data_IF_181159217416
#
_entry.id   IF_181159217416
#
_cell.length_a   1.000
_cell.length_b   1.000
_cell.length_c   1.000
_cell.angle_alpha   90.00
_cell.angle_beta   90.00
_cell.angle_gamma   90.00
#
_symmetry.space_group_name_H-M   'P 1'
#
loop_
_entity.id
_entity.type
_entity.pdbx_description
1 polymer ?
#
# COMPACT_ATOMS: atom_id res chain seq x y z
N UNK A 1 30.02 -39.49 -12.50
CA UNK A 1 28.81 -39.44 -11.88
C UNK A 1 28.71 -38.45 -10.93
N UNK A 2 30.37 -37.72 -10.53
CA UNK A 2 29.79 -36.44 -9.62
C UNK A 2 29.36 -35.31 -10.61
N UNK A 3 30.08 -35.40 -11.58
CA UNK A 3 29.76 -34.23 -13.15
C UNK A 3 28.30 -34.23 -13.51
N UNK A 4 27.37 -35.43 -13.41
CA UNK A 4 26.15 -35.12 -13.36
C UNK A 4 25.30 -34.68 -12.42
N UNK A 5 25.53 -34.59 -11.46
CA UNK A 5 25.19 -34.05 -10.47
C UNK A 5 24.95 -32.56 -9.92
N UNK A 6 26.07 -32.35 -10.08
CA UNK A 6 26.45 -30.49 -10.81
C UNK A 6 26.25 -30.08 -11.50
N UNK A 7 25.65 -30.91 -12.72
CA UNK A 7 25.02 -30.30 -13.84
C UNK A 7 23.83 -30.23 -13.51
N UNK A 8 23.04 -30.74 -12.67
CA UNK A 8 21.71 -30.77 -12.37
C UNK A 8 21.08 -30.13 -11.79
N UNK A 9 22.23 -30.07 -10.74
CA UNK A 9 22.46 -29.01 -9.86
C UNK A 9 22.33 -27.37 -10.42
N UNK A 10 23.44 -27.13 -11.15
CA UNK A 10 23.23 -25.89 -11.88
C UNK A 10 21.83 -25.40 -12.43
N UNK A 11 21.35 -26.47 -13.10
CA UNK A 11 20.18 -26.49 -13.80
C UNK A 11 19.13 -25.77 -13.34
N UNK A 12 18.90 -26.57 -12.00
CA UNK A 12 17.80 -26.20 -11.01
C UNK A 12 18.11 -24.93 -10.44
N UNK A 13 19.29 -24.48 -10.14
CA UNK A 13 19.82 -23.16 -9.42
C UNK A 13 18.98 -21.94 -10.76
N UNK A 14 19.84 -22.57 -11.75
CA UNK A 14 19.32 -21.08 -13.18
C UNK A 14 18.03 -21.03 -13.10
N UNK A 15 16.54 -22.22 -12.96
CA UNK A 15 15.50 -22.28 -12.87
C UNK A 15 15.11 -21.12 -12.02
N UNK A 16 15.65 -21.46 -11.21
CA UNK A 16 15.01 -21.13 -9.56
C UNK A 16 15.20 -19.02 -9.74
N UNK A 17 16.49 -18.49 -10.15
CA UNK A 17 16.99 -17.67 -10.80
C UNK A 17 16.05 -16.84 -11.74
N UNK A 18 15.65 -17.67 -13.01
CA UNK A 18 14.85 -17.29 -13.63
C UNK A 18 13.56 -17.39 -12.98
N UNK A 19 12.68 -17.43 -12.22
CA UNK A 19 11.26 -17.49 -12.06
C UNK A 19 11.75 -16.45 -11.33
N UNK A 20 12.75 -15.89 -10.31
CA UNK A 20 12.48 -15.07 -9.17
C UNK A 20 12.65 -13.53 -10.55
N UNK A 21 13.85 -13.62 -11.56
CA UNK A 21 13.49 -12.58 -11.92
C UNK A 21 12.27 -12.40 -12.72
N UNK A 22 11.26 -13.28 -13.59
CA UNK A 22 10.08 -13.05 -13.81
C UNK A 22 9.62 -12.28 -13.01
N UNK A 23 9.11 -12.72 -11.95
CA UNK A 23 8.57 -12.30 -10.58
C UNK A 23 8.69 -10.76 -10.50
N UNK A 24 9.97 -10.50 -10.59
CA UNK A 24 10.39 -8.92 -10.43
C UNK A 24 10.50 -8.52 -11.85
N UNK A 25 10.46 -8.67 -12.96
CA UNK A 25 10.09 -8.10 -14.18
C UNK A 25 8.20 -7.56 -14.23
N UNK A 26 7.66 -8.57 -13.69
CA UNK A 26 6.00 -8.52 -13.48
C UNK A 26 5.67 -7.70 -12.62
N UNK A 27 6.50 -6.88 -11.07
CA UNK A 27 6.00 -6.55 -10.29
C UNK A 27 6.42 -4.89 -10.93
N UNK A 28 7.65 -4.64 -11.66
CA UNK A 28 8.28 -3.70 -12.28
C UNK A 28 7.37 -3.16 -13.34
N UNK A 29 6.82 -4.47 -14.70
CA UNK A 29 5.62 -3.78 -15.48
C UNK A 29 5.08 -2.57 -14.96
N UNK A 30 3.80 -3.70 -13.70
CA UNK A 30 2.68 -2.81 -13.17
C UNK A 30 3.05 -1.55 -12.39
N UNK A 31 4.12 -1.62 -12.03
CA UNK A 31 4.61 -0.32 -11.39
C UNK A 31 5.10 0.96 -11.90
N UNK A 32 4.96 0.46 -13.59
CA UNK A 32 5.41 1.83 -14.70
C UNK A 32 3.81 2.38 -14.88
N UNK A 33 2.97 1.83 -14.61
CA UNK A 33 1.58 2.73 -15.42
C UNK A 33 1.37 3.51 -13.48
N UNK A 34 0.39 4.57 -14.07
CA UNK A 34 -0.21 5.09 -12.93
C UNK A 34 -1.04 4.69 -12.07
N UNK A 35 -1.64 3.18 -12.17
CA UNK A 35 -2.25 2.50 -11.12
C UNK A 35 -1.60 1.90 -9.40
N UNK A 36 -1.70 2.31 -8.97
CA UNK A 36 -1.36 2.08 -7.46
C UNK A 36 -2.67 1.23 -6.67
N UNK A 37 -2.17 0.28 -6.24
CA UNK A 37 -3.07 -1.01 -5.93
C UNK A 37 -3.78 -0.08 -4.95
N UNK A 38 -5.33 -0.84 -4.44
CA UNK A 38 -6.22 -0.20 -3.51
C UNK A 38 -5.39 -0.52 -1.73
N UNK A 39 -4.90 -1.78 -1.89
CA UNK A 39 -4.20 -2.50 -0.56
C UNK A 39 -2.84 -1.47 -0.28
N UNK A 40 -2.39 -1.29 -1.04
CA UNK A 40 -0.71 -0.10 -1.23
C UNK A 40 -1.58 1.01 -0.77
N UNK A 41 -2.07 2.06 -1.36
CA UNK A 41 -2.96 3.01 -0.60
C UNK A 41 -3.46 2.79 0.35
N UNK A 42 -4.63 1.98 1.21
CA UNK A 42 -4.79 1.84 2.41
C UNK A 42 -3.35 1.76 3.38
N UNK A 43 -2.31 0.42 3.65
CA UNK A 43 -1.37 0.73 3.90
C UNK A 43 -0.64 2.15 4.35
N UNK A 44 -0.38 2.78 3.05
CA UNK A 44 0.22 4.12 3.12
C UNK A 44 -0.85 5.08 4.02
N UNK A 45 -2.16 5.34 3.45
CA UNK A 45 -2.61 5.89 4.56
C UNK A 45 -2.42 5.62 5.76
N UNK A 46 -3.31 4.68 6.55
CA UNK A 46 -2.93 3.83 8.01
C UNK A 46 -1.42 4.28 8.28
N UNK A 47 -0.45 4.34 7.44
CA UNK A 47 1.07 4.45 8.11
C UNK A 47 0.83 5.94 8.27
N UNK A 48 0.34 6.92 7.53
CA UNK A 48 0.82 7.68 7.29
C UNK A 48 -0.01 8.73 8.73
N UNK A 49 -1.25 8.09 9.52
CA UNK A 49 -2.03 8.60 9.92
C UNK A 49 -1.87 8.15 11.41
N UNK A 50 -1.30 6.90 11.44
CA UNK A 50 -0.61 6.48 12.69
C UNK A 50 0.50 7.20 13.18
N UNK A 51 1.56 7.80 12.32
CA UNK A 51 2.37 8.58 12.50
C UNK A 51 2.16 9.85 12.93
N UNK A 52 0.81 10.69 12.33
CA UNK A 52 0.71 11.81 13.12
C UNK A 52 0.14 12.01 14.45
N UNK A 53 1.26 13.07 15.12
CA UNK A 53 1.24 13.28 16.30
C UNK A 53 -0.43 13.64 17.24
N UNK A 54 -0.77 14.44 15.94
CA UNK A 54 -2.27 14.75 16.58
C UNK A 54 -3.31 13.78 16.00
N UNK A 55 -3.05 13.07 15.17
CA UNK A 55 -4.00 11.93 14.70
C UNK A 55 -3.80 10.33 15.65
N UNK A 56 -2.50 9.76 15.82
CA UNK A 56 -2.16 8.70 16.30
C UNK A 56 -3.20 8.12 17.32
N UNK A 57 -3.66 8.88 18.04
CA UNK A 57 -4.55 8.35 19.19
C UNK A 57 -6.16 8.22 18.73
N UNK A 58 -6.64 8.41 17.60
CA UNK A 58 -8.36 7.71 17.18
C UNK A 58 -7.87 7.07 16.39
N UNK A 59 -8.89 5.84 16.53
CA UNK A 59 -9.21 4.87 15.78
C UNK A 59 -10.08 5.09 14.27
N UNK A 60 -9.07 5.55 13.28
CA UNK A 60 -9.41 5.95 12.28
C UNK A 60 -9.62 4.25 10.99
N UNK A 61 -10.89 4.08 10.54
CA UNK A 61 -10.70 3.22 9.49
C UNK A 61 -10.70 4.03 8.37
N UNK A 62 -9.38 3.00 7.82
CA UNK A 62 -9.49 3.32 6.09
C UNK A 62 -9.96 1.77 5.07
N UNK A 63 -10.70 2.55 3.99
CA UNK A 63 -10.57 1.90 3.37
C UNK A 63 -10.93 2.16 1.84
N UNK A 64 -10.15 1.37 0.90
CA UNK A 64 -9.89 1.69 -0.63
C UNK A 64 -10.26 1.30 -1.25
N UNK A 65 -11.23 2.07 -2.64
CA UNK A 65 -11.92 0.83 -3.35
C UNK A 65 -11.74 1.89 -4.97
N UNK A 66 -10.78 1.23 -5.90
CA UNK A 66 -10.76 2.39 -6.98
C UNK A 66 -9.84 3.50 -7.38
N UNK A 67 -9.16 3.66 -6.06
CA UNK A 67 -8.53 4.96 -5.63
C UNK A 67 -9.34 5.55 -4.56
N UNK A 68 -10.74 5.23 -4.33
CA UNK A 68 -11.41 6.38 -3.49
C UNK A 68 -11.01 6.12 -2.10
N UNK A 69 -10.35 6.82 -1.26
CA UNK A 69 -10.20 6.26 0.11
C UNK A 69 -11.71 6.54 0.79
N UNK A 70 -11.87 6.09 2.14
CA UNK A 70 -13.26 5.98 2.79
C UNK A 70 -12.32 6.19 4.47
N UNK A 71 -12.86 7.38 4.69
CA UNK A 71 -12.17 7.17 6.23
C UNK A 71 -13.36 7.39 7.06
N UNK A 72 -13.61 6.54 7.86
CA UNK A 72 -14.66 6.35 9.14
C UNK A 72 -14.13 5.86 10.33
N UNK A 73 -14.85 6.79 11.81
CA UNK A 73 -14.21 6.52 12.53
C UNK A 73 -15.06 7.66 13.82
N UNK A 74 -14.00 8.02 15.37
CA UNK A 74 -14.51 9.04 15.75
C UNK A 74 -13.33 9.87 16.16
N UNK A 75 -13.03 11.54 15.99
CA UNK A 75 -12.27 12.25 16.00
C UNK A 75 -12.91 13.51 17.63
N UNK A 76 -12.07 14.03 17.97
CA UNK A 76 -12.32 14.95 18.70
C UNK A 76 -12.44 16.13 18.14
N UNK A 77 -12.31 16.66 16.84
CA UNK A 77 -12.77 17.73 16.49
C UNK A 77 -12.65 17.89 15.03
N UNK A 78 -12.66 19.31 14.27
CA UNK A 78 -12.98 19.26 12.91
C UNK A 78 -11.70 19.25 12.41
N UNK A 79 -10.65 19.82 13.11
CA UNK A 79 -8.98 20.07 12.69
C UNK A 79 -8.53 18.82 12.27
N UNK A 80 -9.10 17.62 13.79
CA UNK A 80 -8.80 16.53 13.16
C UNK A 80 -9.79 15.75 11.62
N UNK A 81 -10.66 15.81 11.35
CA UNK A 81 -11.24 15.72 10.45
C UNK A 81 -10.70 15.99 8.89
N UNK A 82 -10.11 16.79 8.86
CA UNK A 82 -9.62 17.96 7.76
C UNK A 82 -8.26 17.33 7.70
N UNK A 83 -7.42 17.31 9.31
CA UNK A 83 -5.99 16.74 8.96
C UNK A 83 -6.01 15.09 8.54
N UNK A 84 -6.87 14.29 8.40
CA UNK A 84 -6.91 13.20 7.79
C UNK A 84 -7.78 13.00 6.90
N UNK A 85 -8.31 14.12 5.93
CA UNK A 85 -8.59 14.36 4.91
C UNK A 85 -7.57 14.63 3.74
N UNK A 86 -6.97 15.68 4.07
CA UNK A 86 -5.74 15.73 3.83
C UNK A 86 -4.43 15.15 3.54
N UNK A 87 -3.85 14.51 4.17
CA UNK A 87 -3.16 13.47 4.87
C UNK A 87 -3.62 12.04 4.11
N UNK A 88 -4.92 11.58 3.94
CA UNK A 88 -5.35 10.65 2.80
C UNK A 88 -5.31 11.21 1.03
N UNK A 89 -5.63 12.30 1.03
CA UNK A 89 -5.08 13.17 -0.59
C UNK A 89 -3.76 13.09 -0.52
N UNK A 90 -2.68 13.25 -0.03
CA UNK A 90 -1.80 13.41 -0.42
C UNK A 90 -1.25 11.86 -0.61
N UNK A 91 -1.55 11.12 -0.49
CA UNK A 91 -1.06 9.58 -1.18
C UNK A 91 -1.07 9.64 -2.64
N UNK A 92 -0.02 9.17 -3.13
CA UNK A 92 0.09 8.83 -4.72
C UNK A 92 -1.09 7.66 -4.95
N UNK A 93 -1.66 8.31 -5.91
CA UNK A 93 -3.04 6.42 -6.56
C UNK A 93 -4.00 7.44 -5.87
N UNK A 94 -4.06 8.28 -4.70
CA UNK A 94 -5.38 8.22 -4.84
C UNK A 94 -6.13 9.46 -5.30
N UNK A 95 -7.53 8.77 -6.05
CA UNK A 95 -8.19 9.97 -6.73
C UNK A 95 -8.94 10.76 -6.34
N UNK A 96 -10.08 10.24 -4.67
CA UNK A 96 -10.70 11.29 -4.02
C UNK A 96 -11.11 10.40 -2.59
N UNK A 97 -11.21 11.26 -1.81
CA UNK A 97 -11.47 10.91 -0.24
C UNK A 97 -12.91 11.07 0.17
N UNK A 98 -13.54 10.52 0.51
CA UNK A 98 -14.56 10.38 1.23
C UNK A 98 -14.12 10.24 2.28
N UNK A 99 -14.80 11.41 3.12
CA UNK A 99 -14.26 11.89 4.56
C UNK A 99 -15.03 11.40 5.51
N UNK A 100 -15.82 10.20 6.63
CA UNK A 100 -16.91 10.39 7.23
C UNK A 100 -16.56 10.08 8.67
N UNK A 101 -15.69 10.93 8.58
CA UNK A 101 -15.54 10.94 10.17
C UNK A 101 -15.84 12.14 11.16
N UNK A 102 -16.64 11.04 12.13
CA UNK A 102 -17.46 12.11 13.08
C UNK A 102 -16.77 12.89 14.55
N UNK A 103 -17.24 13.67 14.66
CA UNK A 103 -16.47 14.72 15.85
C UNK A 103 -17.23 14.04 17.03
N UNK A 104 -16.49 13.65 18.15
CA UNK A 104 -17.42 13.23 19.59
C UNK A 104 -17.15 14.17 20.39
#
# INVERSE_FOLDING_TARGET
MKKRNIVIHCLVFLMLITTFAACASTRTHESTGEYVDDSVITTKVKSLLAEDDFLKSFQISVETYKGIVQLSGFVDSQKAVDKAGQIASSVKGVKSVKNNLNVK
#
